data_IF_063010699772
#
_entry.id   IF_063010699772
#
_cell.length_a   1.000
_cell.length_b   1.000
_cell.length_c   1.000
_cell.angle_alpha   90.00
_cell.angle_beta   90.00
_cell.angle_gamma   90.00
#
_symmetry.space_group_name_H-M   'P 1'
#
loop_
_entity.id
_entity.type
_entity.pdbx_description
1 polymer ?
#
# COMPACT_ATOMS: atom_id res chain seq x y z
N UNK A 1 -8.40 54.02 23.94
CA UNK A 1 -8.73 53.47 22.61
C UNK A 1 -8.21 52.37 21.97
N UNK A 2 -6.55 53.02 21.93
CA UNK A 2 -5.49 52.58 20.86
C UNK A 2 -5.36 50.52 21.59
N UNK A 3 -5.14 51.18 22.99
CA UNK A 3 -5.10 49.89 23.50
C UNK A 3 -5.93 48.31 23.48
N UNK A 4 -7.55 49.19 23.38
CA UNK A 4 -8.55 47.56 22.54
C UNK A 4 -8.23 47.35 21.24
N UNK A 5 -7.83 47.92 20.91
CA UNK A 5 -7.56 47.54 19.16
C UNK A 5 -6.16 46.65 18.95
N UNK A 6 -5.07 47.05 20.08
CA UNK A 6 -3.82 45.88 20.21
C UNK A 6 -4.59 44.50 20.92
N UNK A 7 -5.40 44.69 21.78
CA UNK A 7 -6.33 43.28 22.06
C UNK A 7 -6.80 43.13 21.23
N UNK A 8 -7.21 43.46 20.59
CA UNK A 8 -8.55 42.80 19.18
C UNK A 8 -7.48 42.42 18.36
N UNK A 9 -6.45 42.73 18.01
CA UNK A 9 -5.43 42.60 16.72
C UNK A 9 -4.83 41.14 17.33
N UNK A 10 -4.97 41.13 18.58
CA UNK A 10 -4.14 39.67 19.33
C UNK A 10 -4.89 38.73 19.48
N UNK A 11 -6.28 39.02 19.82
CA UNK A 11 -6.93 37.59 19.36
C UNK A 11 -7.24 37.23 18.34
N UNK A 12 -7.42 37.83 17.59
CA UNK A 12 -7.19 37.69 16.07
C UNK A 12 -6.38 36.65 15.25
N UNK A 13 -5.34 36.71 15.85
CA UNK A 13 -3.82 35.69 15.55
C UNK A 13 -3.78 34.69 16.51
N UNK A 14 -4.48 34.56 17.68
CA UNK A 14 -4.64 32.87 18.55
C UNK A 14 -5.98 32.20 17.47
N UNK A 15 -6.71 32.49 16.43
CA UNK A 15 -7.31 31.89 16.10
C UNK A 15 -7.28 31.18 14.76
N UNK A 16 -6.00 31.39 14.51
CA UNK A 16 -5.21 30.66 13.05
C UNK A 16 -5.07 29.22 13.38
N UNK A 17 -5.53 28.57 13.90
CA UNK A 17 -5.79 27.20 14.05
C UNK A 17 -6.58 26.50 13.22
N UNK A 18 -6.06 26.34 11.55
CA UNK A 18 -6.46 25.78 10.79
C UNK A 18 -6.99 24.18 10.77
N UNK A 19 -8.09 24.31 10.75
CA UNK A 19 -8.86 23.23 10.92
C UNK A 19 -8.20 22.25 9.14
N UNK A 20 -7.58 21.49 10.24
CA UNK A 20 -6.69 20.50 9.28
C UNK A 20 -7.56 19.16 9.56
N UNK A 21 -8.23 19.16 8.50
CA UNK A 21 -9.78 18.04 8.21
C UNK A 21 -8.50 16.76 8.06
N UNK A 22 -8.69 15.91 9.63
CA UNK A 22 -7.97 14.83 9.36
C UNK A 22 -8.76 14.32 8.70
N UNK A 23 -7.91 13.90 7.56
CA UNK A 23 -8.22 12.48 6.54
C UNK A 23 -8.41 11.11 7.13
N UNK A 24 -9.18 10.73 7.51
CA UNK A 24 -9.50 9.57 8.62
C UNK A 24 -9.04 8.48 7.61
N UNK A 25 -8.24 7.49 8.27
CA UNK A 25 -7.72 6.37 6.80
C UNK A 25 -8.88 5.20 6.16
N UNK A 26 -10.18 5.75 7.22
CA UNK A 26 -11.39 5.11 6.86
C UNK A 26 -11.83 5.82 5.67
N UNK A 27 -11.84 7.08 5.66
CA UNK A 27 -12.41 8.27 4.70
C UNK A 27 -11.38 7.94 3.31
N UNK A 28 -10.13 7.70 3.84
CA UNK A 28 -9.21 7.27 2.26
C UNK A 28 -9.52 6.23 1.38
N UNK A 29 -9.79 5.37 1.97
CA UNK A 29 -9.81 4.03 1.91
C UNK A 29 -11.00 2.93 1.90
N UNK A 30 -12.62 3.84 2.04
CA UNK A 30 -13.94 3.42 2.21
C UNK A 30 -13.61 2.34 2.08
N UNK A 31 -13.34 1.94 0.54
CA UNK A 31 -14.17 0.12 -0.16
C UNK A 31 -13.48 -0.65 0.49
N UNK A 32 -11.92 -0.51 1.56
CA UNK A 32 -11.28 -1.86 1.91
C UNK A 32 -12.01 -2.02 3.41
N UNK A 33 -12.31 -0.74 3.84
CA UNK A 33 -13.05 -1.13 5.13
C UNK A 33 -14.46 -1.42 5.18
N UNK A 34 -15.42 -0.99 3.82
CA UNK A 34 -16.41 -2.34 3.87
C UNK A 34 -16.44 -3.34 3.04
N UNK A 35 -15.73 -3.80 2.44
CA UNK A 35 -15.16 -4.99 2.18
C UNK A 35 -14.93 -6.13 2.63
N UNK A 36 -13.49 -5.81 3.92
CA UNK A 36 -12.95 -6.46 4.49
C UNK A 36 -12.40 -7.64 4.22
N UNK A 37 -11.63 -7.78 2.92
CA UNK A 37 -10.73 -8.39 2.80
C UNK A 37 -10.01 -9.50 3.78
N UNK A 38 -10.32 -10.68 4.17
CA UNK A 38 -9.51 -11.69 4.65
C UNK A 38 -8.45 -11.97 4.09
N UNK A 39 -8.71 -12.50 2.71
CA UNK A 39 -7.33 -13.84 1.95
C UNK A 39 -7.10 -12.19 0.96
N UNK A 40 -5.69 -12.37 0.61
CA UNK A 40 -4.90 -11.29 -0.03
C UNK A 40 -3.81 -12.20 -0.96
N UNK A 41 -4.12 -12.15 -2.13
CA UNK A 41 -3.15 -12.61 -3.11
C UNK A 41 -1.86 -11.62 -3.47
N UNK A 42 -0.30 -11.80 -3.62
CA UNK A 42 0.43 -10.74 -3.59
C UNK A 42 1.30 -10.62 -4.67
N UNK A 43 1.16 -9.68 -5.73
CA UNK A 43 1.58 -9.84 -6.93
C UNK A 43 3.23 -9.56 -7.27
N UNK A 44 3.77 -10.31 -7.99
CA UNK A 44 5.40 -9.25 -8.12
C UNK A 44 5.33 -8.66 -8.21
N UNK A 45 6.15 -7.65 -7.04
CA UNK A 45 6.40 -6.30 -7.38
C UNK A 45 6.52 -6.03 -8.91
N UNK A 46 6.43 -4.90 -9.37
CA UNK A 46 6.91 -4.11 -10.53
C UNK A 46 8.29 -3.47 -10.08
N UNK A 47 9.49 -3.47 -10.41
CA UNK A 47 10.98 -2.85 -10.28
C UNK A 47 10.85 -1.77 -11.78
N UNK A 48 11.11 -0.60 -10.92
CA UNK A 48 11.76 0.34 -12.05
C UNK A 48 12.71 1.27 -10.92
N UNK A 49 13.05 0.62 -10.24
CA UNK A 49 14.54 0.61 -9.72
C UNK A 49 15.67 0.56 -10.27
N UNK A 50 16.95 0.54 -10.17
CA UNK A 50 18.24 0.57 -10.80
C UNK A 50 18.79 -1.34 -9.99
N UNK A 51 18.11 -1.68 -8.95
CA UNK A 51 18.60 -2.40 -8.22
C UNK A 51 17.51 -3.60 -8.40
N UNK A 52 18.39 -4.73 -9.15
CA UNK A 52 17.93 -6.18 -9.59
C UNK A 52 17.14 -6.86 -8.80
N UNK A 53 17.78 -6.48 -7.52
CA UNK A 53 17.00 -7.61 -6.14
C UNK A 53 15.76 -7.29 -5.61
N UNK A 54 16.03 -5.73 -5.83
CA UNK A 54 14.57 -5.47 -4.88
C UNK A 54 13.36 -6.29 -5.17
N UNK A 55 13.07 -6.94 -6.20
CA UNK A 55 11.44 -7.36 -6.43
C UNK A 55 11.95 -8.37 -6.17
N UNK A 56 12.88 -9.83 -5.66
CA UNK A 56 12.90 -10.41 -4.76
C UNK A 56 12.63 -10.45 -3.21
N UNK A 57 13.25 -9.41 -3.10
CA UNK A 57 13.80 -8.85 -1.88
C UNK A 57 12.08 -8.34 -1.04
N UNK A 58 11.60 -7.68 -1.78
CA UNK A 58 10.27 -6.73 -1.68
C UNK A 58 9.55 -7.83 -1.29
N UNK A 59 9.12 -9.25 -2.45
CA UNK A 59 8.56 -9.82 -2.57
C UNK A 59 8.25 -11.26 -1.72
N UNK A 60 9.45 -11.53 -1.15
CA UNK A 60 9.66 -12.34 -0.03
C UNK A 60 9.20 -12.03 1.42
N UNK A 61 9.91 -10.32 1.46
CA UNK A 61 9.30 -9.96 2.48
C UNK A 61 8.47 -9.26 2.97
N UNK A 62 7.07 -8.76 1.95
CA UNK A 62 5.79 -8.12 2.46
C UNK A 62 5.02 -9.09 2.71
N UNK A 63 4.99 -10.10 2.71
CA UNK A 63 3.89 -10.92 3.65
C UNK A 63 3.97 -11.06 5.05
N UNK A 64 5.11 -11.09 5.50
CA UNK A 64 4.69 -10.69 7.14
C UNK A 64 4.37 -9.26 8.00
N UNK A 65 4.41 -8.43 7.23
CA UNK A 65 3.52 -7.38 7.65
C UNK A 65 2.11 -7.44 7.76
N UNK A 66 1.52 -8.19 6.21
CA UNK A 66 0.60 -8.24 6.11
C UNK A 66 -0.34 -8.98 7.30
N UNK A 67 0.07 -10.39 7.27
CA UNK A 67 -0.03 -11.46 8.18
C UNK A 67 0.10 -10.68 9.73
N UNK A 68 0.71 -10.09 10.19
CA UNK A 68 1.13 -9.28 11.40
C UNK A 68 -0.43 -8.38 11.35
N UNK A 69 -0.63 -7.97 10.10
CA UNK A 69 -2.24 -7.10 10.11
C UNK A 69 -3.33 -7.74 10.34
N UNK A 70 -3.26 -9.26 10.08
CA UNK A 70 -4.25 -10.21 10.09
C UNK A 70 -5.06 -10.58 9.33
N UNK A 71 -4.36 -10.40 8.07
CA UNK A 71 -4.90 -10.84 6.74
C UNK A 71 -4.40 -12.39 6.47
N UNK A 72 -5.00 -13.15 5.95
CA UNK A 72 -4.32 -14.67 5.24
C UNK A 72 -3.78 -14.10 3.75
N UNK A 73 -2.47 -14.45 4.20
CA UNK A 73 -1.52 -13.97 2.80
C UNK A 73 -1.60 -15.25 1.95
N UNK A 74 -1.91 -15.28 0.67
CA UNK A 74 -1.60 -16.53 -0.08
C UNK A 74 -0.06 -16.64 -0.34
N UNK A 75 1.01 -17.75 -0.13
CA UNK A 75 2.09 -17.90 -0.13
C UNK A 75 2.67 -17.44 -1.53
N UNK A 76 3.25 -16.46 -1.41
CA UNK A 76 3.92 -15.63 -3.06
C UNK A 76 5.09 -16.93 -4.33
N UNK A 77 5.48 -17.82 -3.02
CA UNK A 77 5.93 -18.86 -3.62
C UNK A 77 5.33 -19.87 -4.15
N UNK A 78 3.79 -19.80 -4.14
CA UNK A 78 2.80 -20.84 -4.43
C UNK A 78 2.09 -19.97 -5.57
N UNK A 79 1.82 -18.79 -5.56
CA UNK A 79 1.04 -18.28 -6.51
C UNK A 79 2.19 -17.97 -7.19
N UNK A 80 3.55 -17.34 -7.03
CA UNK A 80 4.33 -17.28 -8.07
C UNK A 80 4.24 -18.85 -9.20
N UNK A 81 4.33 -19.95 -9.08
CA UNK A 81 4.37 -21.06 -9.57
C UNK A 81 3.29 -21.31 -10.12
N UNK A 82 2.11 -20.87 -9.89
CA UNK A 82 1.00 -21.22 -10.80
C UNK A 82 0.53 -20.30 -11.96
N UNK A 83 1.46 -18.60 -11.64
CA UNK A 83 1.39 -17.65 -12.59
C UNK A 83 2.83 -17.91 -13.24
N UNK A 84 3.73 -18.80 -13.61
CA UNK A 84 4.50 -18.93 -14.08
C UNK A 84 3.74 -20.14 -15.15
N UNK A 85 2.66 -21.11 -14.28
CA UNK A 85 2.23 -21.83 -15.26
C UNK A 85 1.68 -21.36 -16.52
N UNK A 86 0.81 -20.81 -16.11
CA UNK A 86 0.13 -19.56 -17.07
C UNK A 86 0.89 -18.21 -17.86
N UNK A 87 1.83 -18.70 -17.78
CA UNK A 87 2.60 -17.91 -18.65
C UNK A 87 2.40 -16.80 -18.18
N UNK A 88 2.24 -16.58 -16.87
CA UNK A 88 1.96 -14.84 -16.38
C UNK A 88 2.62 -14.34 -15.28
N UNK A 89 3.86 -13.99 -16.38
CA UNK A 89 5.56 -13.85 -15.16
C UNK A 89 5.37 -12.11 -15.36
N UNK A 90 4.23 -11.09 -15.71
CA UNK A 90 4.42 -9.88 -15.28
C UNK A 90 3.31 -9.47 -14.83
N UNK A 91 3.97 -9.11 -13.79
CA UNK A 91 2.56 -8.53 -12.52
C UNK A 91 1.71 -7.13 -13.19
N UNK A 92 2.26 -6.79 -14.53
CA UNK A 92 1.87 -5.36 -15.33
C UNK A 92 0.87 -5.36 -16.15
N UNK A 93 0.62 -6.91 -16.77
CA UNK A 93 -0.48 -8.12 -17.29
C UNK A 93 -1.81 -8.24 -16.43
N UNK A 94 -1.80 -8.06 -15.22
CA UNK A 94 -2.45 -7.97 -14.62
C UNK A 94 -3.37 -6.95 -13.75
N UNK A 95 -2.98 -5.91 -14.22
CA UNK A 95 -3.60 -4.49 -13.03
C UNK A 95 -5.09 -4.25 -13.90
N UNK A 96 -5.41 -4.65 -15.30
CA UNK A 96 -6.42 -4.67 -15.80
C UNK A 96 -7.65 -5.98 -15.65
N UNK A 97 -7.12 -6.65 -15.13
CA UNK A 97 -7.37 -7.95 -15.23
C UNK A 97 -8.30 -8.08 -14.39
N UNK A 98 -10.17 -8.75 -14.33
CA UNK A 98 -11.12 -9.16 -13.42
C UNK A 98 -10.73 -9.81 -12.31
N UNK A 99 -10.78 -9.10 -11.36
CA UNK A 99 -10.81 -9.98 -9.83
C UNK A 99 -11.37 -11.14 -9.73
N UNK A 100 -12.46 -11.68 -10.32
CA UNK A 100 -12.83 -12.91 -10.40
C UNK A 100 -11.75 -13.90 -10.94
N UNK A 101 -11.08 -13.40 -11.60
CA UNK A 101 -10.48 -14.30 -12.06
C UNK A 101 -9.32 -14.96 -10.77
N UNK A 102 -8.79 -13.88 -10.66
CA UNK A 102 -8.18 -14.27 -9.17
C UNK A 102 -8.63 -15.03 -8.20
N UNK A 103 -10.31 -15.01 -7.94
CA UNK A 103 -10.81 -15.44 -6.79
C UNK A 103 -11.35 -16.48 -6.96
N UNK A 104 -11.34 -17.48 -8.59
CA UNK A 104 -11.17 -18.39 -9.01
C UNK A 104 -10.32 -19.45 -8.97
N UNK A 105 -9.05 -18.34 -9.48
CA UNK A 105 -8.15 -19.71 -8.89
C UNK A 105 -7.02 -19.49 -7.37
N UNK A 106 -7.16 -18.31 -6.96
CA UNK A 106 -6.86 -18.72 -5.78
C UNK A 106 -7.48 -18.37 -4.32
N UNK A 107 -8.67 -18.03 -4.37
CA UNK A 107 -9.60 -17.76 -3.26
C UNK A 107 -9.55 -16.70 -2.89
N UNK A 108 -8.82 -15.36 -3.93
CA UNK A 108 -8.41 -14.18 -2.88
C UNK A 108 -9.32 -13.41 -3.08
N UNK A 109 -9.75 -12.73 -1.97
CA UNK A 109 -11.02 -11.49 -1.42
C UNK A 109 -9.82 -10.05 -1.97
N UNK A 110 -9.14 -10.24 -2.42
CA UNK A 110 -8.18 -8.96 -2.91
C UNK A 110 -6.83 -9.30 -3.28
N UNK A 111 -6.25 -8.24 -4.15
CA UNK A 111 -5.16 -8.12 -4.90
C UNK A 111 -4.21 -7.29 -4.55
N UNK A 112 -3.04 -7.29 -3.71
CA UNK A 112 -2.13 -6.56 -4.16
C UNK A 112 -1.14 -6.55 -4.73
N UNK A 113 -1.48 -5.21 -5.55
CA UNK A 113 0.37 -4.46 -6.74
C UNK A 113 1.04 -3.95 -5.68
N UNK A 114 2.57 -3.75 -6.11
CA UNK A 114 3.27 -3.17 -5.73
C UNK A 114 4.25 -2.88 -7.03
N UNK A 115 4.80 -1.27 -6.70
CA UNK A 115 5.71 -0.33 -7.46
C UNK A 115 7.02 -0.07 -6.83
N UNK A 116 7.92 -0.47 -7.54
CA UNK A 116 9.29 0.13 -6.42
C UNK A 116 9.80 0.92 -7.43
N UNK A 117 9.42 2.13 -6.90
CA UNK A 117 10.35 2.83 -7.82
C UNK A 117 11.82 3.76 -7.45
N UNK A 118 12.22 3.45 -6.23
CA UNK A 118 13.74 3.39 -6.05
C UNK A 118 13.91 2.41 -4.77
N UNK A 119 14.96 2.01 -4.93
CA UNK A 119 15.85 1.33 -3.63
C UNK A 119 16.82 1.32 -3.39
N UNK A 120 17.32 2.15 -2.17
CA UNK A 120 18.66 2.48 -1.60
C UNK A 120 19.09 1.45 -0.42
N UNK A 121 19.77 0.88 -0.46
CA UNK A 121 20.94 0.72 0.92
C UNK A 121 21.08 1.75 1.45
N UNK A 122 21.04 2.28 3.17
CA UNK A 122 21.15 2.94 4.17
C UNK A 122 22.29 2.23 4.37
N UNK A 123 23.36 2.00 3.99
CA UNK A 123 25.00 1.90 4.83
C UNK A 123 24.83 2.35 5.78
N UNK A 124 24.70 1.50 7.38
CA UNK A 124 25.42 2.10 8.18
C UNK A 124 26.63 2.56 8.46
N UNK A 125 26.42 4.12 7.86
CA UNK A 125 28.64 4.70 8.40
C UNK A 125 28.56 4.15 9.70
N UNK A 126 29.57 3.01 10.04
CA UNK A 126 30.98 3.29 10.55
C UNK A 126 31.70 4.50 10.31
#
# INVERSE_FOLDING_TARGET
>A
MKRIIYFFMLCCMATSCGMMSMVTRESQYAKMYEEKPITLLVMPPINNSTNVEAKDLLYTSISRPLVEAGYYVISPLLAMDVLKAESAYDSEMFFDASLTSFQNYFGADAVVFSVIDTWTKKGLGI
#
